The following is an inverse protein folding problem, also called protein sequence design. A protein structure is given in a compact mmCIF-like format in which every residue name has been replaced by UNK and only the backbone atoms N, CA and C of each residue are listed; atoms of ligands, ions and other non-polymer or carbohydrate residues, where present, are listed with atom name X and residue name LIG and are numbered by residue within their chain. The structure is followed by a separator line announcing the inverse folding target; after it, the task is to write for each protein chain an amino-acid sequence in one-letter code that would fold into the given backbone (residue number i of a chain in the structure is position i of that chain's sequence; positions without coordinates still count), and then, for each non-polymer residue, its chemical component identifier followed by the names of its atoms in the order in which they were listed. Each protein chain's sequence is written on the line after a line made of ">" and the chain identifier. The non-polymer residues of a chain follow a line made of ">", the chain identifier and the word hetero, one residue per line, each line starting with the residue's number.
data_IF_859409954612
#
_entry.id   IF_859409954612
#
_cell.length_a   1.000
_cell.length_b   1.000
_cell.length_c   1.000
_cell.angle_alpha   90.00
_cell.angle_beta   90.00
_cell.angle_gamma   90.00
#
_symmetry.space_group_name_H-M   'P 1'
#
loop_
_entity.id
_entity.type
_entity.pdbx_description
1 polymer ?
#
# COMPACT_ATOMS: atom_id res chain seq x y z
N UNK A 1 2.31 -22.96 -12.16
CA UNK A 1 1.43 -22.71 -10.42
C UNK A 1 0.20 -22.47 -10.39
N UNK A 2 -1.09 -22.72 -9.71
CA UNK A 2 -2.47 -23.03 -10.34
C UNK A 2 -2.34 -21.37 -9.71
N UNK A 3 -2.94 -20.63 -10.51
CA UNK A 3 -3.84 -18.96 -9.89
C UNK A 3 -5.13 -19.26 -9.42
N UNK A 4 -4.58 -18.36 -8.26
CA UNK A 4 -5.96 -18.57 -7.36
C UNK A 4 -6.43 -17.01 -7.29
N UNK A 5 -6.19 -15.48 -7.59
CA UNK A 5 -6.37 -14.25 -7.75
C UNK A 5 -6.14 -13.78 -8.78
N UNK A 6 -6.71 -13.00 -9.52
CA UNK A 6 -6.28 -11.95 -10.96
C UNK A 6 -6.89 -10.75 -10.41
N UNK A 7 -6.16 -9.65 -10.81
CA UNK A 7 -6.61 -8.44 -10.97
C UNK A 7 -6.11 -7.54 -12.00
N UNK A 8 -6.98 -6.79 -12.47
CA UNK A 8 -6.48 -5.72 -13.79
C UNK A 8 -6.07 -3.92 -12.84
N UNK A 9 -5.69 -3.89 -14.64
CA UNK A 9 -6.33 -2.47 -14.68
C UNK A 9 -7.56 -2.20 -14.92
N UNK A 10 -7.60 -0.50 -14.54
CA UNK A 10 -9.12 0.06 -14.96
C UNK A 10 -9.06 1.63 -15.31
N UNK A 11 -10.38 1.64 -15.98
CA UNK A 11 -10.57 3.26 -16.33
C UNK A 11 -11.89 3.50 -16.11
N UNK A 12 -12.40 4.84 -16.35
CA UNK A 12 -13.83 5.38 -16.12
C UNK A 12 -14.29 5.72 -17.02
N UNK A 13 -15.97 5.75 -17.31
CA UNK A 13 -16.69 5.69 -18.08
C UNK A 13 -17.81 6.26 -18.00
N UNK A 14 -18.72 7.09 -18.59
CA UNK A 14 -19.48 7.83 -18.06
C UNK A 14 -20.80 7.02 -18.93
N UNK A 15 -20.81 7.30 -20.31
CA UNK A 15 -21.68 6.49 -21.37
C UNK A 15 -21.22 5.63 -21.95
N UNK A 16 -21.53 4.77 -22.95
CA UNK A 16 -20.15 3.54 -23.97
C UNK A 16 -19.99 4.82 -25.29
N UNK A 17 -20.67 5.67 -25.64
CA UNK A 17 -20.41 6.93 -26.54
C UNK A 17 -19.40 7.59 -26.08
N UNK A 18 -18.80 7.75 -24.98
CA UNK A 18 -17.72 8.75 -24.65
C UNK A 18 -16.44 8.48 -24.13
N UNK A 19 -15.65 9.25 -24.78
CA UNK A 19 -14.25 8.75 -24.44
C UNK A 19 -13.90 8.10 -22.94
N UNK A 20 -13.24 7.06 -22.70
CA UNK A 20 -12.66 6.65 -21.34
C UNK A 20 -11.14 7.97 -21.19
N UNK A 21 -11.39 8.01 -19.75
CA UNK A 21 -10.96 9.04 -18.70
C UNK A 21 -9.98 8.07 -17.31
N UNK A 22 -9.47 9.17 -16.48
CA UNK A 22 -8.68 8.53 -15.19
C UNK A 22 -8.06 7.27 -15.43
N UNK A 23 -7.44 6.67 -15.92
CA UNK A 23 -6.98 5.16 -16.02
C UNK A 23 -6.39 5.04 -14.81
N UNK A 24 -6.80 4.05 -14.03
CA UNK A 24 -6.11 3.75 -13.08
C UNK A 24 -5.01 2.18 -12.73
N UNK A 25 -3.69 2.18 -13.57
CA UNK A 25 -2.78 1.69 -13.77
C UNK A 25 -2.08 1.24 -12.59
N UNK A 26 -2.41 -0.19 -11.92
CA UNK A 26 -1.94 -0.90 -10.72
C UNK A 26 -0.29 -1.53 -10.71
N UNK A 27 0.53 -1.45 -9.67
CA UNK A 27 1.46 -2.11 -9.47
C UNK A 27 0.97 -3.56 -9.43
N UNK A 28 2.36 -4.92 -9.50
CA UNK A 28 2.16 -6.09 -9.36
C UNK A 28 1.71 -5.72 -7.51
N UNK A 29 1.47 -7.17 -7.31
CA UNK A 29 0.80 -7.48 -5.82
C UNK A 29 2.09 -6.66 -4.60
N UNK A 30 1.56 -5.70 -3.58
CA UNK A 30 2.16 -5.61 -2.84
C UNK A 30 1.06 -5.69 -1.62
N UNK A 31 1.69 -6.25 -0.78
CA UNK A 31 0.35 -6.34 0.88
C UNK A 31 0.72 -4.90 1.62
N UNK A 32 1.33 -4.55 1.15
CA UNK A 32 1.69 -3.06 2.36
C UNK A 32 1.12 -2.03 2.16
N UNK A 33 0.97 -1.68 0.24
CA UNK A 33 0.27 -0.91 -0.41
C UNK A 33 -1.20 -1.11 -0.42
N UNK A 34 -1.55 -2.34 -0.51
CA UNK A 34 -3.03 -2.82 -0.24
C UNK A 34 -3.35 -2.72 1.16
N UNK A 35 -2.31 -2.45 2.51
CA UNK A 35 -3.29 -2.12 3.90
C UNK A 35 -3.20 -0.88 3.76
N UNK A 36 -2.18 0.20 3.14
CA UNK A 36 -2.70 1.45 2.95
C UNK A 36 -3.80 2.63 1.77
N UNK A 37 -3.76 1.11 0.82
CA UNK A 37 -4.92 1.55 0.36
C UNK A 37 -5.72 0.71 -0.69
N UNK A 38 -7.07 0.29 -0.75
CA UNK A 38 -7.54 -0.75 -2.35
C UNK A 38 -7.50 0.03 -3.07
N UNK A 39 -6.09 0.02 -3.52
CA UNK A 39 -5.60 -0.28 -5.16
C UNK A 39 -6.51 -1.34 -6.23
N UNK A 40 -6.43 -2.34 -5.63
CA UNK A 40 -6.97 -3.63 -6.32
C UNK A 40 -8.10 -3.37 -6.78
N UNK A 41 -9.57 -2.93 -6.59
CA UNK A 41 -10.70 -2.69 -6.51
C UNK A 41 -11.72 -3.36 -7.73
N UNK A 42 -11.41 -3.06 -8.51
CA UNK A 42 -12.01 -3.24 -10.24
C UNK A 42 -10.56 -4.16 -11.39
N UNK A 43 -10.69 -4.89 -12.12
CA UNK A 43 -11.60 -5.94 -11.90
C UNK A 43 -10.78 -7.41 -11.22
N UNK A 44 -12.04 -8.27 -9.98
CA UNK A 44 -11.12 -9.21 -9.45
C UNK A 44 -11.97 -10.50 -10.08
N UNK A 45 -10.83 -11.49 -9.82
CA UNK A 45 -11.31 -12.60 -10.39
C UNK A 45 -10.73 -13.48 -9.31
N UNK A 46 -11.51 -14.34 -8.83
CA UNK A 46 -11.06 -15.10 -7.47
C UNK A 46 -11.22 -16.87 -7.96
N UNK A 47 -10.35 -17.77 -7.67
CA UNK A 47 -10.72 -19.44 -7.41
C UNK A 47 -11.59 -19.34 -6.73
N UNK A 48 -13.03 -20.56 -7.67
CA UNK A 48 -13.86 -20.47 -6.43
C UNK A 48 -14.07 -20.65 -4.95
N UNK A 49 -12.99 -22.51 -4.82
CA UNK A 49 -12.81 -22.63 -4.01
C UNK A 49 -11.86 -22.29 -2.80
N UNK A 50 -11.36 -20.90 -3.17
CA UNK A 50 -10.60 -20.16 -2.28
C UNK A 50 -11.82 -19.28 -1.64
N UNK A 51 -12.78 -19.01 -2.68
CA UNK A 51 -13.78 -17.75 -2.39
C UNK A 51 -14.80 -18.47 -0.80
N UNK A 52 -15.09 -20.19 -1.41
CA UNK A 52 -15.66 -20.80 -0.42
C UNK A 52 -15.20 -21.29 1.25
N UNK A 53 -14.18 -21.40 1.00
CA UNK A 53 -12.90 -21.53 1.96
C UNK A 53 -13.29 -20.39 2.45
N UNK A 54 -13.01 -19.03 2.31
CA UNK A 54 -13.86 -18.03 2.82
C UNK A 54 -14.70 -17.97 3.34
N UNK A 55 -15.79 -18.00 2.81
CA UNK A 55 -17.27 -17.79 3.30
C UNK A 55 -17.48 -16.50 2.16
N UNK A 56 -16.86 -16.47 1.41
CA UNK A 56 -17.45 -14.85 0.77
C UNK A 56 -17.37 -13.72 1.28
N UNK A 57 -17.84 -12.76 0.74
CA UNK A 57 -18.23 -11.11 1.14
C UNK A 57 -18.92 -11.29 2.33
N UNK A 58 -18.55 -10.56 3.17
CA UNK A 58 -19.28 -10.04 5.15
C UNK A 58 -19.94 -8.82 5.15
N UNK A 59 -21.41 -8.69 5.08
CA UNK A 59 -21.85 -7.37 5.38
C UNK A 59 -21.73 -6.79 6.29
N UNK A 60 -21.08 -6.97 7.10
CA UNK A 60 -20.29 -6.20 8.40
C UNK A 60 -19.40 -5.13 8.00
N UNK A 61 -18.94 -5.28 6.88
CA UNK A 61 -17.89 -4.36 6.02
C UNK A 61 -18.40 -3.72 4.81
N UNK A 62 -19.73 -3.56 4.61
CA UNK A 62 -20.93 -3.10 3.38
C UNK A 62 -20.16 -1.54 3.39
N UNK A 63 -19.51 -1.38 2.02
CA UNK A 63 -18.86 -0.04 1.71
C UNK A 63 -17.61 -0.61 1.27
N UNK A 64 -16.54 -1.22 2.28
CA UNK A 64 -15.37 -1.92 1.94
C UNK A 64 -15.75 -3.18 1.82
N UNK A 65 -16.50 -4.20 1.26
CA UNK A 65 -16.61 -5.56 1.50
C UNK A 65 -15.29 -5.93 0.39
N UNK A 66 -15.28 -5.84 -0.72
CA UNK A 66 -14.16 -5.75 -1.94
C UNK A 66 -13.06 -5.57 -0.89
N UNK A 67 -12.53 -4.57 -0.37
CA UNK A 67 -11.71 -4.57 0.76
C UNK A 67 -11.04 -5.46 1.78
N UNK A 68 -12.06 -5.95 2.36
CA UNK A 68 -12.37 -7.40 3.58
C UNK A 68 -11.60 -8.53 2.56
N UNK A 69 -12.51 -8.43 1.54
CA UNK A 69 -12.18 -10.20 1.04
C UNK A 69 -10.61 -10.07 0.58
N UNK A 70 -10.54 -9.01 -0.31
CA UNK A 70 -8.94 -8.62 -1.07
C UNK A 70 -7.62 -9.35 -0.15
N UNK A 71 -8.11 -8.84 1.00
CA UNK A 71 -7.14 -8.84 2.55
C UNK A 71 -7.20 -10.35 2.97
N UNK A 72 -8.28 -10.97 3.29
CA UNK A 72 -8.86 -12.57 3.61
C UNK A 72 -7.66 -12.99 2.37
N UNK A 73 -8.05 -12.72 1.02
CA UNK A 73 -7.32 -13.49 -0.05
C UNK A 73 -6.08 -13.71 0.13
N UNK A 74 -5.63 -12.75 0.24
CA UNK A 74 -3.95 -12.35 0.35
C UNK A 74 -3.28 -12.68 1.60
N UNK A 75 -3.97 -13.05 2.59
CA UNK A 75 -3.71 -14.09 3.71
C UNK A 75 -3.88 -15.39 3.52
N UNK A 76 -4.25 -15.76 2.37
CA UNK A 76 -4.71 -17.16 2.38
C UNK A 76 -4.14 -17.66 1.26
N UNK A 77 -3.17 -17.04 0.33
CA UNK A 77 -2.80 -17.43 -1.17
C UNK A 77 -1.63 -16.39 -1.55
N UNK A 78 -0.49 -16.95 -2.10
CA UNK A 78 0.99 -16.45 -2.79
C UNK A 78 0.18 -16.08 -4.20
N UNK A 79 -0.14 -16.81 -4.47
CA UNK A 79 -0.70 -17.17 -6.35
C UNK A 79 -1.79 -16.16 -6.80
N UNK A 80 -1.05 -14.75 -6.66
CA UNK A 80 -1.72 -13.09 -6.67
C UNK A 80 -1.33 -13.17 -8.52
N UNK A 81 -2.06 -12.53 -9.51
CA UNK A 81 -1.42 -11.84 -10.81
C UNK A 81 -1.81 -10.82 -10.88
N UNK A 82 -1.44 -9.90 -11.36
CA UNK A 82 -1.58 -8.28 -11.78
C UNK A 82 -1.34 -8.78 -13.51
N UNK A 83 -2.64 -8.08 -14.29
CA UNK A 83 -2.93 -8.57 -16.04
C UNK A 83 -2.76 -6.76 -15.84
N UNK A 84 -1.83 -6.65 -16.35
CA UNK A 84 -1.09 -4.69 -16.55
C UNK A 84 -2.01 -4.49 -18.23
N UNK A 85 -3.19 -4.70 -17.95
CA UNK A 85 -4.46 -4.19 -19.05
C UNK A 85 -5.55 -3.56 -18.65
N UNK A 86 -6.13 -2.18 -19.19
CA UNK A 86 -7.17 -1.85 -18.85
C UNK A 86 -8.27 -2.86 -19.10
N UNK A 87 -8.85 -3.66 -18.42
CA UNK A 87 -10.08 -4.85 -18.50
C UNK A 87 -11.63 -4.38 -18.15
N UNK A 88 -11.33 -3.28 -16.94
CA UNK A 88 -12.66 -2.72 -16.81
C UNK A 88 -12.89 -1.46 -16.67
N UNK A 89 -14.18 -0.89 -16.97
CA UNK A 89 -14.59 0.22 -17.27
C UNK A 89 -15.61 0.79 -15.96
N UNK A 90 -15.31 1.85 -15.06
CA UNK A 90 -16.00 1.88 -13.83
C UNK A 90 -16.68 3.21 -14.42
N UNK A 91 -18.50 2.97 -14.33
CA UNK A 91 -19.35 3.84 -14.79
C UNK A 91 -19.13 5.07 -13.27
N UNK A 92 -19.31 5.97 -13.99
CA UNK A 92 -19.14 7.18 -12.97
C UNK A 92 -20.85 8.03 -13.37
N UNK A 93 -21.60 7.81 -12.24
CA UNK A 93 -22.70 8.47 -11.98
C UNK A 93 -22.80 9.11 -10.78
N UNK A 94 -23.60 10.10 -10.64
CA UNK A 94 -23.70 11.31 -9.46
C UNK A 94 -24.25 10.19 -7.42
N UNK A 95 -24.59 8.85 -8.03
CA UNK A 95 -24.54 8.31 -6.58
C UNK A 95 -23.53 7.61 -6.50
N UNK A 96 -22.19 6.93 -7.51
CA UNK A 96 -21.25 6.13 -7.28
C UNK A 96 -19.86 7.00 -6.60
N UNK A 97 -19.34 5.67 -6.05
CA UNK A 97 -17.83 6.09 -5.55
C UNK A 97 -16.91 6.39 -6.31
N UNK A 98 -17.34 6.05 -7.64
CA UNK A 98 -15.87 6.36 -8.67
C UNK A 98 -16.62 7.82 -9.25
N UNK A 99 -17.42 8.97 -8.81
CA UNK A 99 -17.30 10.21 -8.81
C UNK A 99 -16.49 10.74 -7.28
N UNK A 100 -15.21 11.36 -7.32
CA UNK A 100 -14.13 12.35 -7.04
C UNK A 100 -15.18 12.85 -6.19
N UNK A 101 -16.55 13.20 -5.37
CA UNK A 101 -16.61 14.17 -4.77
C UNK A 101 -16.94 13.05 -3.27
N UNK A 102 -16.63 13.27 -2.58
CA UNK A 102 -16.42 12.82 -1.18
C UNK A 102 -17.17 12.56 -0.43
N UNK A 103 -18.52 13.54 -0.40
CA UNK A 103 -19.86 13.52 0.37
C UNK A 103 -20.27 12.54 -0.41
N UNK A 104 -20.47 11.46 -1.33
CA UNK A 104 -21.03 10.51 -2.17
C UNK A 104 -21.70 9.31 -1.06
N UNK A 105 -20.70 9.05 -0.12
CA UNK A 105 -20.33 7.68 0.73
C UNK A 105 -19.31 7.56 1.75
N UNK A 106 -19.34 7.84 2.74
CA UNK A 106 -18.46 8.56 3.31
C UNK A 106 -18.46 7.05 4.02
N UNK A 107 -19.27 6.52 4.53
CA UNK A 107 -19.71 4.95 4.97
C UNK A 107 -18.46 4.15 4.46
N UNK A 108 -18.27 3.92 3.40
CA UNK A 108 -17.79 3.16 2.72
C UNK A 108 -15.84 3.40 3.24
N UNK A 109 -15.31 4.49 3.34
CA UNK A 109 -13.88 5.05 3.79
C UNK A 109 -14.03 4.90 5.50
N UNK A 110 -14.99 4.88 6.30
CA UNK A 110 -15.05 4.32 7.49
C UNK A 110 -14.84 2.80 7.87
N UNK A 111 -15.33 1.77 6.55
CA UNK A 111 -15.67 0.47 7.09
C UNK A 111 -14.23 0.14 6.60
N UNK A 112 -13.35 0.52 6.16
CA UNK A 112 -11.97 0.40 5.47
C UNK A 112 -11.48 0.23 6.98
N UNK A 113 -11.71 0.78 7.73
CA UNK A 113 -10.75 0.59 9.02
C UNK A 113 -10.92 -0.34 10.01
N UNK A 114 -12.01 -0.93 10.04
CA UNK A 114 -12.07 -1.99 10.59
C UNK A 114 -11.93 -3.39 9.69
N UNK A 115 -11.92 -3.15 8.76
CA UNK A 115 -11.59 -3.96 7.48
C UNK A 115 -9.98 -4.43 7.38
N UNK A 116 -9.16 -3.61 7.76
CA UNK A 116 -7.69 -3.71 8.00
C UNK A 116 -7.85 -3.98 9.43
N UNK A 117 -7.88 -3.68 10.29
CA UNK A 117 -7.86 -3.88 11.80
C UNK A 117 -8.03 -5.32 11.90
N UNK A 118 -9.11 -6.05 11.39
CA UNK A 118 -9.61 -7.40 11.70
C UNK A 118 -8.31 -8.04 10.82
N UNK A 119 -8.08 -7.54 10.18
CA UNK A 119 -6.70 -7.96 9.04
C UNK A 119 -5.51 -7.89 10.15
N UNK A 120 -5.04 -6.93 10.80
CA UNK A 120 -3.99 -7.00 11.91
C UNK A 120 -4.03 -8.34 12.60
N UNK A 121 -5.30 -8.33 13.35
CA UNK A 121 -5.77 -9.65 14.10
C UNK A 121 -5.25 -10.77 13.75
N UNK A 122 -5.94 -11.19 12.53
CA UNK A 122 -5.82 -12.30 11.69
C UNK A 122 -4.28 -12.57 11.44
N UNK A 123 -3.83 -12.28 10.72
CA UNK A 123 -1.96 -11.77 10.67
C UNK A 123 -1.36 -11.81 11.83
N UNK A 124 -1.83 -11.64 12.91
CA UNK A 124 -0.63 -11.42 14.49
C UNK A 124 0.01 -9.87 14.59
N UNK A 125 -0.60 -9.08 13.87
CA UNK A 125 0.06 -7.87 13.79
C UNK A 125 -0.71 -7.05 14.99
N UNK A 126 0.19 -6.46 15.73
CA UNK A 126 -0.46 -5.80 16.72
C UNK A 126 -0.10 -3.84 16.26
N UNK A 127 -1.15 -2.95 16.59
CA UNK A 127 -1.11 -1.62 15.55
C UNK A 127 -2.28 -1.60 15.47
N UNK A 128 -2.85 0.25 15.47
CA UNK A 128 -3.89 0.58 15.07
C UNK A 128 -3.84 1.06 13.71
N UNK A 129 -5.05 1.30 13.34
CA UNK A 129 -5.53 2.01 12.38
C UNK A 129 -6.33 3.09 12.16
N UNK A 130 -6.03 3.99 11.10
CA UNK A 130 -6.32 5.49 11.09
C UNK A 130 -6.75 6.07 9.69
N UNK A 131 -7.35 7.05 9.23
CA UNK A 131 -7.18 7.84 8.20
C UNK A 131 -5.75 8.36 7.89
N UNK A 132 -5.51 8.00 6.28
CA UNK A 132 -4.22 8.39 5.84
C UNK A 132 -4.71 9.96 5.59
N UNK A 133 -3.32 10.43 4.95
CA UNK A 133 -3.31 11.99 4.34
C UNK A 133 -4.45 12.04 3.55
N UNK A 134 -5.23 11.37 2.68
CA UNK A 134 -5.66 11.51 1.53
C UNK A 134 -7.17 10.02 1.99
N UNK A 135 -8.12 10.94 1.53
CA UNK A 135 -9.93 10.05 1.43
C UNK A 135 -8.91 8.84 0.71
N UNK A 136 -9.61 7.52 1.13
CA UNK A 136 -9.55 6.50 1.15
C UNK A 136 -8.30 5.52 1.26
N UNK A 137 -7.32 6.41 1.91
CA UNK A 137 -5.84 5.67 2.48
C UNK A 137 -6.05 5.51 3.75
N UNK A 138 -5.09 4.72 4.44
CA UNK A 138 -5.22 4.06 5.54
C UNK A 138 -3.49 4.09 6.07
N UNK A 139 -3.48 4.33 7.33
CA UNK A 139 -2.51 4.77 8.14
C UNK A 139 -1.78 3.58 9.25
N UNK A 140 -1.60 2.56 9.34
CA UNK A 140 -1.27 1.59 10.47
C UNK A 140 0.03 1.83 11.55
N UNK A 141 -0.57 2.35 12.48
CA UNK A 141 0.59 2.42 13.39
C UNK A 141 0.89 0.98 14.59
N UNK A 142 2.13 0.44 13.88
CA UNK A 142 2.28 -0.71 14.51
C UNK A 142 2.80 -0.55 15.76
N UNK A 143 2.93 -1.82 16.20
CA UNK A 143 3.18 -1.54 17.62
C UNK A 143 4.69 -2.74 17.84
N UNK A 144 5.59 -2.07 17.64
CA UNK A 144 6.81 -3.14 17.88
C UNK A 144 7.08 -3.55 19.51
N UNK A 145 7.36 -4.74 19.82
CA UNK A 145 7.95 -5.45 20.61
C UNK A 145 9.32 -5.24 21.21
N UNK A 146 9.96 -4.41 22.04
CA UNK A 146 11.58 -3.85 22.01
C UNK A 146 11.94 -2.73 21.39
N UNK A 147 13.02 -2.98 21.03
CA UNK A 147 14.07 -1.98 20.17
C UNK A 147 14.60 -2.65 19.17
N UNK A 148 14.12 -2.96 18.10
CA UNK A 148 15.17 -3.42 17.19
C UNK A 148 15.84 -2.66 16.24
N UNK A 149 16.91 -3.26 16.29
CA UNK A 149 17.89 -2.13 15.27
C UNK A 149 17.71 -1.88 14.26
N UNK A 150 17.95 -0.67 13.22
CA UNK A 150 17.61 -0.08 12.40
C UNK A 150 18.85 0.50 11.38
N UNK A 151 19.03 -0.35 10.68
CA UNK A 151 20.31 0.45 10.00
C UNK A 151 20.02 1.28 9.07
N UNK A 152 20.33 2.34 8.46
CA UNK A 152 20.21 3.39 7.62
C UNK A 152 21.22 3.26 6.99
N UNK A 153 20.95 2.90 5.44
CA UNK A 153 21.94 2.59 4.30
C UNK A 153 21.88 4.00 3.39
N UNK A 154 23.15 4.19 3.44
CA UNK A 154 23.08 5.99 2.34
C UNK A 154 24.54 5.28 1.54
N UNK A 155 24.14 5.56 -0.03
CA UNK A 155 24.95 5.69 -0.98
C UNK A 155 25.25 6.72 -1.28
N UNK A 156 26.38 6.76 -1.19
CA UNK A 156 27.47 8.06 -1.23
C UNK A 156 28.33 8.03 -2.09
N UNK A 157 28.72 8.76 -3.04
CA UNK A 157 29.85 9.40 -4.45
C UNK A 157 30.43 10.53 -4.19
N UNK A 158 31.81 11.03 -3.67
CA UNK A 158 32.15 12.12 -3.44
C UNK A 158 31.40 13.50 -2.94
N UNK A 159 30.26 13.32 -2.50
CA UNK A 159 29.21 14.63 -2.31
C UNK A 159 29.47 14.52 -0.37
N UNK A 160 30.39 15.13 -0.28
CA UNK A 160 30.50 15.05 1.28
C UNK A 160 29.82 16.10 1.92
N UNK A 161 29.15 17.29 1.71
CA UNK A 161 28.67 17.94 2.12
C UNK A 161 26.75 17.78 2.05
N UNK A 162 26.22 17.32 1.52
CA UNK A 162 25.27 16.29 1.23
C UNK A 162 25.01 15.56 2.11
N UNK A 163 26.19 14.57 2.11
CA UNK A 163 26.08 13.23 2.96
C UNK A 163 26.56 14.30 4.46
N UNK A 164 26.70 14.63 5.22
CA UNK A 164 27.39 15.50 6.41
C UNK A 164 25.56 15.96 6.42
N UNK A 165 25.24 16.85 5.83
CA UNK A 165 23.91 17.52 5.96
C UNK A 165 22.73 16.05 6.27
N UNK A 166 22.64 15.20 5.40
CA UNK A 166 21.76 13.50 5.70
C UNK A 166 21.87 13.53 6.82
N UNK A 167 23.34 12.51 7.34
CA UNK A 167 24.02 12.52 8.90
C UNK A 167 23.53 13.17 10.30
N UNK A 168 23.86 14.19 9.95
CA UNK A 168 23.66 15.37 10.98
C UNK A 168 22.15 15.69 11.27
N UNK A 169 21.73 15.84 10.28
CA UNK A 169 19.80 15.45 10.47
C UNK A 169 19.37 14.05 11.37
N UNK A 170 19.84 12.95 10.69
CA UNK A 170 19.84 11.75 11.21
C UNK A 170 19.53 11.81 12.89
N UNK A 171 21.04 12.06 13.34
CA UNK A 171 21.56 12.22 14.47
C UNK A 171 20.53 13.75 15.29
N UNK A 172 20.11 14.13 14.70
CA UNK A 172 19.77 15.22 15.74
C UNK A 172 18.23 15.17 15.35
N UNK A 173 17.57 14.76 14.60
CA UNK A 173 16.30 15.03 14.82
C UNK A 173 15.60 13.31 14.90
N UNK A 174 16.16 12.38 14.57
CA UNK A 174 16.01 10.84 14.69
C UNK A 174 15.66 10.71 16.72
N UNK A 175 14.60 10.60 16.79
CA UNK A 175 13.67 10.08 18.38
C UNK A 175 14.25 8.94 18.73
N UNK A 176 14.05 7.72 17.83
CA UNK A 176 14.76 6.42 17.90
C UNK A 176 16.48 6.35 17.82
N UNK A 177 16.98 5.61 19.28
CA UNK A 177 18.00 5.61 19.41
C UNK A 177 18.79 4.11 18.67
N UNK A 178 17.88 3.18 18.71
CA UNK A 178 18.69 1.87 18.27
C UNK A 178 18.68 1.78 17.03
N UNK A 179 20.02 2.91 16.26
CA UNK A 179 20.09 2.38 14.59
C UNK A 179 21.65 2.60 14.87
N UNK A 180 21.88 2.42 13.51
CA UNK A 180 23.20 2.54 12.83
C UNK A 180 23.37 3.51 11.66
N UNK A 181 24.57 3.75 11.39
CA UNK A 181 24.21 4.36 9.91
C UNK A 181 25.36 3.93 8.88
N UNK A 182 25.04 2.68 7.93
CA UNK A 182 25.72 1.83 7.06
C UNK A 182 26.34 2.79 5.66
N UNK A 183 26.92 4.28 5.59
CA UNK A 183 27.69 4.38 4.31
C UNK A 183 28.18 3.79 3.30
N UNK A 184 27.73 3.79 2.20
CA UNK A 184 28.03 2.63 1.05
C UNK A 184 28.76 3.32 0.21
N UNK A 185 29.95 3.36 -0.14
CA UNK A 185 30.91 3.96 -0.80
C UNK A 185 30.89 3.29 -2.58
N UNK A 186 30.14 4.22 -3.62
CA UNK A 186 30.12 4.00 -4.76
C UNK A 186 31.67 4.61 -6.03
N UNK A 187 32.47 4.31 -5.41
CA UNK A 187 33.71 4.61 -6.25
C UNK A 187 33.94 6.07 -5.74
N UNK A 188 34.10 6.71 -5.19
CA UNK A 188 34.45 8.16 -4.70
C UNK A 188 35.74 8.52 -5.43
N UNK A 189 36.09 9.89 -5.35
CA UNK A 189 37.57 10.24 -6.28
C UNK A 189 38.26 11.45 -5.18
N UNK A 190 37.20 11.94 -4.16
CA UNK A 190 37.86 13.08 -3.74
C UNK A 190 38.55 12.77 -2.29
N UNK A 191 39.67 13.02 -2.08
CA UNK A 191 40.15 13.02 -0.75
C UNK A 191 39.33 13.63 0.61
N UNK A 192 38.78 14.42 0.42
CA UNK A 192 37.62 15.11 1.28
C UNK A 192 36.88 14.14 1.46
N UNK A 193 36.19 13.04 0.81
CA UNK A 193 35.06 12.75 1.50
C UNK A 193 35.62 11.05 2.25
N UNK A 194 37.07 10.68 1.72
CA UNK A 194 37.70 9.77 2.34
C UNK A 194 38.56 10.29 3.80
N UNK A 195 38.55 11.51 4.01
CA UNK A 195 38.75 12.72 5.24
C UNK A 195 37.31 12.45 6.34
N UNK A 196 36.19 12.41 5.48
CA UNK A 196 34.91 12.20 6.34
C UNK A 196 34.44 11.55 6.81
N UNK A 197 35.03 10.06 6.13
CA UNK A 197 34.90 8.53 6.81
C UNK A 197 35.56 8.22 8.04
N UNK A 198 36.79 9.05 8.13
CA UNK A 198 37.65 8.46 9.31
C UNK A 198 36.86 9.42 10.73
#
# INVERSE_FOLDING_TARGET
>A
PEVEFIYTDEDKITTLDQPRFNPHFKPDFSLDFLRANNYICHFSVFKKELMDKLGGERSKYDGAQDFDIILRVAENTKNIIHIPKVLYHWRVHPNSTAQADTQAKPYAFEAGIPAIQDHLERVGLKGTVEHGASLGTYRIRYQFEGTPKVSIIIPNKDEKETLKTCVDSILEKSTYKNYEIVIVENNSTTEEIFEYYK
#
